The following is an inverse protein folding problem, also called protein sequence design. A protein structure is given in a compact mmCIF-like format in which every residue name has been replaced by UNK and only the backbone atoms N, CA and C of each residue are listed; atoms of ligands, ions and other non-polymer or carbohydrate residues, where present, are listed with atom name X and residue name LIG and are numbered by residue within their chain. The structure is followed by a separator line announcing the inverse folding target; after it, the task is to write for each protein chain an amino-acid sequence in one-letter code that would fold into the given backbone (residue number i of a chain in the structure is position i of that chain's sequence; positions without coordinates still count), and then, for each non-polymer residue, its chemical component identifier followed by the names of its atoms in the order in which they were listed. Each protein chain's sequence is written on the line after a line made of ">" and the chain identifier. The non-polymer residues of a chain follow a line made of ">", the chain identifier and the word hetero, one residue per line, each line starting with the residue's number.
data_IF_256178874613
#
_entry.id   IF_256178874613
#
_cell.length_a   1.000
_cell.length_b   1.000
_cell.length_c   1.000
_cell.angle_alpha   90.00
_cell.angle_beta   90.00
_cell.angle_gamma   90.00
#
_symmetry.space_group_name_H-M   'P 1'
#
loop_
_entity.id
_entity.type
_entity.pdbx_description
1 polymer ?
#
# COMPACT_ATOMS: atom_id res chain seq x y z
N UNK A 1 12.80 16.97 -4.59
CA UNK A 1 14.08 17.01 -3.86
C UNK A 1 13.72 17.00 -2.46
N UNK A 2 13.20 18.37 -1.75
CA UNK A 2 13.27 18.71 -0.60
C UNK A 2 11.82 17.54 0.25
N UNK A 3 10.41 17.47 -0.42
CA UNK A 3 9.75 16.52 -0.03
C UNK A 3 10.23 15.35 0.43
N UNK A 4 10.89 14.41 -0.66
CA UNK A 4 11.64 12.75 -0.13
C UNK A 4 12.35 13.11 0.66
N UNK A 5 13.51 13.75 0.97
CA UNK A 5 14.14 14.24 2.18
C UNK A 5 13.12 13.89 3.32
N UNK A 6 12.41 14.60 3.11
CA UNK A 6 11.24 15.15 4.61
C UNK A 6 10.63 13.81 4.88
N UNK A 7 10.21 12.81 4.01
CA UNK A 7 10.03 11.65 4.30
C UNK A 7 10.82 10.53 5.03
N UNK A 8 12.00 10.45 4.37
CA UNK A 8 12.93 10.03 4.94
C UNK A 8 13.36 10.33 5.89
N UNK A 9 14.10 11.47 6.45
CA UNK A 9 13.98 11.80 8.17
C UNK A 9 13.01 11.48 8.73
N UNK A 10 11.72 11.57 8.21
CA UNK A 10 10.78 11.47 9.16
C UNK A 10 10.66 9.44 9.45
N UNK A 11 10.54 8.82 8.20
CA UNK A 11 10.63 7.34 8.20
C UNK A 11 11.69 6.83 8.76
N UNK A 12 13.11 7.57 8.81
CA UNK A 12 14.34 6.61 9.45
C UNK A 12 15.05 7.24 10.62
N UNK A 13 14.73 8.59 10.97
CA UNK A 13 15.17 8.73 12.37
C UNK A 13 13.71 8.74 13.53
N UNK A 14 12.60 9.83 12.85
CA UNK A 14 11.29 9.90 13.90
C UNK A 14 11.07 7.75 14.46
N UNK A 15 10.09 7.80 12.98
CA UNK A 15 9.95 6.33 13.29
C UNK A 15 10.23 5.42 13.53
N UNK A 16 11.49 5.13 13.56
CA UNK A 16 12.62 3.91 14.30
C UNK A 16 13.34 4.53 15.34
N UNK A 17 13.35 5.23 15.58
CA UNK A 17 13.39 5.93 17.18
C UNK A 17 12.39 5.73 17.86
N UNK A 18 11.22 5.97 17.96
CA UNK A 18 10.00 5.24 18.68
C UNK A 18 10.28 3.99 19.09
N UNK A 19 10.26 2.57 18.55
CA UNK A 19 10.77 1.77 19.32
C UNK A 19 12.07 1.46 20.30
N UNK A 20 12.93 1.82 20.30
CA UNK A 20 14.10 2.55 20.68
C UNK A 20 14.28 3.21 22.33
N UNK A 21 13.14 4.07 21.82
CA UNK A 21 12.88 5.36 23.12
C UNK A 21 11.58 4.13 24.03
N UNK A 22 10.63 3.72 23.45
CA UNK A 22 10.34 2.52 24.02
C UNK A 22 10.53 1.83 24.81
N UNK A 23 11.87 1.06 23.96
CA UNK A 23 12.12 0.00 24.56
C UNK A 23 12.74 0.33 25.61
N UNK A 24 13.96 1.58 25.82
CA UNK A 24 14.56 2.03 27.13
C UNK A 24 13.45 2.48 27.60
N UNK A 25 12.39 3.08 27.94
CA UNK A 25 10.97 3.42 28.75
C UNK A 25 10.59 2.09 29.47
N UNK A 26 10.38 1.24 28.69
CA UNK A 26 9.88 -0.59 29.74
C UNK A 26 11.17 -0.46 30.77
N UNK A 27 12.91 -0.99 29.91
CA UNK A 27 13.49 -1.22 30.65
C UNK A 27 13.34 -0.52 31.95
N UNK A 28 13.21 1.15 32.44
CA UNK A 28 13.37 1.66 33.18
C UNK A 28 12.51 0.98 34.43
N UNK A 29 10.81 0.55 34.34
CA UNK A 29 10.52 0.26 35.20
C UNK A 29 10.80 -2.03 35.61
N UNK A 30 12.11 -2.14 35.22
CA UNK A 30 12.64 -3.04 35.34
C UNK A 30 12.97 -3.32 36.95
N UNK A 31 12.84 -4.60 37.66
CA UNK A 31 12.91 -4.46 39.03
C UNK A 31 14.33 -4.02 39.97
N UNK A 32 15.32 -3.99 39.41
CA UNK A 32 16.76 -3.74 40.04
C UNK A 32 17.01 -2.63 38.96
N UNK A 33 16.65 -1.86 39.12
CA UNK A 33 17.17 -0.01 38.38
C UNK A 33 16.86 1.25 39.48
N UNK A 34 17.83 1.59 39.99
CA UNK A 34 18.16 2.36 40.77
C UNK A 34 18.41 4.19 39.91
N UNK A 35 16.82 4.19 39.27
CA UNK A 35 16.76 5.25 38.39
C UNK A 35 16.37 6.42 38.60
N UNK A 36 16.84 7.65 38.18
CA UNK A 36 15.99 8.60 38.96
C UNK A 36 14.48 9.16 38.28
N UNK A 37 13.03 9.56 39.27
CA UNK A 37 12.07 10.01 38.46
C UNK A 37 12.44 11.12 37.51
N UNK A 38 13.24 11.67 37.30
CA UNK A 38 13.47 12.45 36.03
C UNK A 38 13.51 11.90 35.28
N UNK A 39 14.26 11.16 34.91
CA UNK A 39 14.33 9.77 33.81
C UNK A 39 13.44 9.36 32.99
N UNK A 40 12.06 8.57 33.66
CA UNK A 40 11.10 8.40 33.43
C UNK A 40 10.09 9.24 32.94
N UNK A 41 10.59 10.64 33.52
CA UNK A 41 9.66 11.82 33.02
C UNK A 41 9.69 12.20 31.58
N UNK A 42 11.21 11.61 31.70
CA UNK A 42 12.06 12.30 30.06
C UNK A 42 11.72 11.41 29.04
N UNK A 43 11.88 9.99 29.38
CA UNK A 43 11.67 9.14 28.48
C UNK A 43 10.02 8.73 27.95
N UNK A 44 9.33 8.86 28.85
CA UNK A 44 8.30 8.71 28.76
C UNK A 44 7.45 10.26 28.13
N UNK A 45 8.03 11.44 28.35
CA UNK A 45 7.32 12.63 27.52
C UNK A 45 8.00 12.62 26.14
N UNK A 46 9.18 12.15 25.52
CA UNK A 46 10.02 11.92 24.62
C UNK A 46 9.04 10.77 23.77
N UNK A 47 8.58 9.32 23.99
CA UNK A 47 7.96 8.78 23.03
C UNK A 47 6.38 9.37 22.54
N UNK A 48 5.87 9.73 23.57
CA UNK A 48 4.52 11.01 22.82
C UNK A 48 4.97 12.28 21.86
N UNK A 49 6.14 12.69 22.61
CA UNK A 49 6.60 14.14 21.02
C UNK A 49 7.19 13.40 20.28
N UNK A 50 7.58 12.16 20.69
CA UNK A 50 8.40 11.41 18.58
C UNK A 50 7.51 10.72 18.19
N UNK A 51 5.99 10.51 18.98
CA UNK A 51 4.72 10.55 17.98
C UNK A 51 4.20 11.36 17.25
N UNK A 52 3.79 12.63 18.17
CA UNK A 52 3.59 13.82 18.08
C UNK A 52 3.93 13.67 17.00
N UNK A 53 5.52 14.37 16.35
CA UNK A 53 5.77 15.09 15.58
C UNK A 53 5.68 13.92 14.63
N UNK A 54 6.26 12.68 14.77
CA UNK A 54 6.17 11.80 13.43
C UNK A 54 4.25 11.96 12.51
N UNK A 55 3.37 11.83 13.39
CA UNK A 55 2.00 12.16 13.06
C UNK A 55 2.24 13.71 12.09
N UNK A 56 2.45 14.69 12.81
CA UNK A 56 2.58 16.10 12.24
C UNK A 56 3.41 16.52 10.55
N UNK A 57 4.57 15.65 10.82
CA UNK A 57 5.49 15.70 9.71
C UNK A 57 4.66 14.54 8.34
N UNK A 58 4.11 13.85 8.86
CA UNK A 58 3.56 12.59 7.88
C UNK A 58 2.55 13.29 7.65
N UNK A 59 1.63 13.96 8.18
CA UNK A 59 0.54 15.13 7.39
C UNK A 59 0.94 16.52 6.67
N UNK A 60 2.09 16.85 6.75
CA UNK A 60 2.89 17.93 6.19
C UNK A 60 3.38 17.37 4.83
N UNK A 61 3.84 16.47 5.28
CA UNK A 61 4.78 15.94 4.11
C UNK A 61 2.83 15.06 2.92
N UNK A 62 2.21 14.55 3.19
CA UNK A 62 1.34 14.09 2.82
C UNK A 62 0.34 15.34 1.96
N UNK A 63 0.24 16.21 2.62
CA UNK A 63 -0.20 17.34 2.31
C UNK A 63 0.70 18.26 0.47
N UNK A 64 1.85 18.10 1.31
CA UNK A 64 2.80 18.95 0.25
C UNK A 64 2.68 17.91 -1.00
N UNK A 65 2.94 16.72 -1.14
CA UNK A 65 2.88 15.99 -1.86
C UNK A 65 1.48 16.08 -2.73
N UNK A 66 0.67 16.02 -2.04
CA UNK A 66 -0.62 16.59 -2.53
C UNK A 66 -0.81 17.81 -3.53
N UNK A 67 -0.49 19.21 -2.82
CA UNK A 67 -0.16 20.18 -3.50
C UNK A 67 0.90 20.16 -4.68
N UNK A 68 1.93 19.06 -4.65
CA UNK A 68 2.64 19.23 -5.62
C UNK A 68 1.71 18.22 -7.35
N UNK A 69 1.28 17.49 -6.70
CA UNK A 69 0.60 16.43 -7.29
C UNK A 69 -0.18 17.76 -8.44
N UNK A 70 -1.08 17.98 -7.76
CA UNK A 70 -2.14 19.09 -8.41
C UNK A 70 -1.49 19.94 -8.95
N UNK A 71 -0.47 20.23 -8.49
CA UNK A 71 0.33 21.78 -9.76
C UNK A 71 0.88 20.97 -10.88
N UNK A 72 1.26 19.31 -10.97
CA UNK A 72 1.61 18.25 -12.24
C UNK A 72 0.41 18.65 -12.63
N UNK A 73 -0.54 17.73 -12.26
CA UNK A 73 -2.13 17.57 -13.19
C UNK A 73 -2.44 18.77 -13.68
N UNK A 74 -2.43 19.74 -13.08
CA UNK A 74 -2.88 20.98 -13.87
C UNK A 74 -2.07 21.33 -14.57
N UNK A 75 -0.66 21.31 -14.69
CA UNK A 75 0.37 21.74 -15.74
C UNK A 75 0.25 20.79 -17.03
N UNK A 76 -0.03 19.12 -16.86
CA UNK A 76 0.17 18.12 -17.95
C UNK A 76 -1.62 18.68 -18.63
N UNK A 77 -2.61 19.04 -17.75
CA UNK A 77 -3.87 19.31 -18.36
C UNK A 77 -3.55 20.37 -19.52
N UNK A 78 -2.83 21.52 -19.00
CA UNK A 78 -2.59 22.93 -19.85
C UNK A 78 -1.84 22.29 -20.86
N UNK A 79 -0.68 21.60 -20.83
CA UNK A 79 0.06 21.50 -22.04
C UNK A 79 -0.52 20.25 -22.92
N UNK A 80 -1.13 19.47 -22.68
CA UNK A 80 -2.51 18.93 -23.46
C UNK A 80 -3.54 19.66 -24.20
N UNK A 81 -4.03 20.55 -23.28
CA UNK A 81 -5.23 21.17 -24.12
C UNK A 81 -4.22 22.43 -25.39
N UNK A 82 -3.30 23.40 -24.62
CA UNK A 82 -2.28 23.61 -25.68
C UNK A 82 -1.66 22.93 -27.31
N UNK A 83 -1.20 21.51 -26.83
CA UNK A 83 -1.34 20.90 -28.20
C UNK A 83 -2.08 20.49 -29.07
N UNK A 84 -3.44 20.38 -28.10
CA UNK A 84 -4.61 20.05 -29.26
C UNK A 84 -4.82 21.31 -29.68
N UNK A 85 -5.24 22.19 -29.43
CA UNK A 85 -4.72 23.51 -29.98
C UNK A 85 -4.00 23.69 -31.42
N UNK A 86 -2.88 23.10 -31.71
CA UNK A 86 -2.26 22.97 -32.59
C UNK A 86 -1.58 21.46 -33.27
N UNK A 87 -2.80 21.29 -33.08
CA UNK A 87 -2.18 19.61 -33.68
C UNK A 87 -3.42 19.40 -34.84
N UNK A 88 -2.74 19.10 -36.17
CA UNK A 88 -2.99 19.10 -37.57
C UNK A 88 -4.34 17.84 -37.34
N UNK A 89 -5.60 18.09 -38.97
CA UNK A 89 -6.46 17.56 -38.71
C UNK A 89 -6.02 15.60 -38.96
N UNK A 90 -4.95 15.54 -39.97
CA UNK A 90 -4.24 13.94 -39.68
C UNK A 90 -3.92 13.61 -38.53
N UNK A 91 -3.28 14.06 -37.70
CA UNK A 91 -3.27 13.74 -36.32
C UNK A 91 -4.39 13.46 -35.59
N UNK A 92 -5.01 14.60 -35.71
CA UNK A 92 -6.03 14.27 -34.70
C UNK A 92 -7.05 13.32 -35.27
N UNK A 93 -7.35 12.67 -35.72
CA UNK A 93 -7.83 11.69 -36.79
C UNK A 93 -7.60 10.28 -35.86
N UNK A 94 -5.91 9.94 -35.25
CA UNK A 94 -5.75 9.16 -34.75
C UNK A 94 -5.76 8.92 -32.62
N UNK A 95 -6.45 10.03 -32.68
CA UNK A 95 -7.09 10.33 -31.41
C UNK A 95 -8.42 10.92 -30.97
N UNK A 96 -8.82 10.04 -30.24
CA UNK A 96 -10.45 10.17 -30.57
C UNK A 96 -10.88 11.20 -28.86
N UNK A 97 -11.66 12.17 -29.22
CA UNK A 97 -12.57 13.10 -27.93
C UNK A 97 -12.64 12.13 -26.79
N UNK A 98 -13.06 10.73 -26.65
CA UNK A 98 -13.34 10.00 -25.64
C UNK A 98 -11.57 9.69 -25.04
N UNK A 99 -10.72 9.03 -25.78
CA UNK A 99 -9.15 9.01 -25.49
C UNK A 99 -8.83 9.75 -24.27
N UNK A 100 -9.44 11.22 -24.97
CA UNK A 100 -9.09 12.90 -24.79
C UNK A 100 -9.35 13.03 -23.34
N UNK A 101 -10.51 12.25 -23.00
CA UNK A 101 -11.13 12.64 -21.65
C UNK A 101 -10.84 11.94 -21.06
N UNK A 102 -10.45 10.81 -20.92
CA UNK A 102 -10.07 9.56 -20.20
C UNK A 102 -8.93 9.58 -19.80
N UNK A 103 -7.52 10.21 -20.65
CA UNK A 103 -6.10 10.75 -20.47
C UNK A 103 -6.50 11.89 -19.11
N UNK A 104 -7.43 13.38 -19.56
CA UNK A 104 -7.47 14.16 -18.72
C UNK A 104 -8.07 13.59 -17.37
N UNK A 105 -8.97 12.87 -17.44
CA UNK A 105 -9.81 12.59 -16.35
C UNK A 105 -8.86 11.56 -15.58
N UNK A 106 -8.37 10.23 -15.79
CA UNK A 106 -8.26 9.04 -15.21
C UNK A 106 -6.64 9.08 -15.06
N UNK A 107 -5.85 9.70 -16.37
CA UNK A 107 -4.31 8.92 -16.16
C UNK A 107 -3.71 10.63 -15.14
N UNK A 108 -4.04 11.34 -15.58
CA UNK A 108 -3.31 12.95 -14.75
C UNK A 108 -3.69 12.53 -13.81
N UNK A 109 -5.16 12.24 -13.15
CA UNK A 109 -5.30 12.21 -11.87
C UNK A 109 -4.41 11.50 -10.77
N UNK A 110 -3.73 10.08 -11.53
CA UNK A 110 -3.07 9.57 -10.86
C UNK A 110 -1.51 10.11 -10.49
N UNK A 111 -0.61 11.06 -10.96
CA UNK A 111 -0.10 11.99 -10.63
C UNK A 111 -0.49 12.59 -9.11
N UNK A 112 -1.19 12.48 -8.65
CA UNK A 112 -1.95 13.15 -7.36
C UNK A 112 -1.01 12.33 -5.99
N UNK A 113 -0.91 10.80 -6.31
CA UNK A 113 -0.71 9.86 -5.28
C UNK A 113 0.92 9.37 -5.74
N UNK A 114 1.11 9.31 -7.28
CA UNK A 114 2.05 8.77 -7.87
C UNK A 114 3.58 9.47 -6.90
N UNK A 115 3.21 11.04 -6.80
CA UNK A 115 4.63 11.15 -6.54
C UNK A 115 5.33 11.42 -5.22
N UNK A 116 3.89 10.90 -4.14
CA UNK A 116 4.55 9.92 -2.54
C UNK A 116 4.95 9.08 -2.76
N UNK A 117 4.22 7.81 -3.64
CA UNK A 117 4.61 7.00 -3.53
C UNK A 117 6.10 6.55 -4.09
N UNK A 118 6.75 6.86 -5.34
CA UNK A 118 7.79 7.03 -6.14
C UNK A 118 8.94 7.44 -4.72
N UNK A 119 8.87 8.06 -3.80
CA UNK A 119 9.89 8.17 -3.03
C UNK A 119 9.74 7.31 -2.03
N UNK A 120 8.83 5.93 -1.66
CA UNK A 120 9.14 5.37 -1.05
C UNK A 120 10.20 3.65 -1.39
N UNK A 121 10.16 3.92 -2.65
CA UNK A 121 11.01 3.10 -3.85
C UNK A 121 12.70 2.92 -2.91
N UNK A 122 12.66 4.06 -2.70
CA UNK A 122 14.39 3.83 -2.14
C UNK A 122 14.49 4.30 -0.90
N UNK A 123 13.36 4.63 -0.12
CA UNK A 123 13.06 4.56 1.52
C UNK A 123 13.15 3.47 2.08
N UNK A 124 12.46 2.34 1.62
CA UNK A 124 11.91 1.48 1.95
C UNK A 124 13.00 0.22 2.17
N UNK A 125 14.00 -0.09 0.78
CA UNK A 125 15.05 -0.75 1.04
C UNK A 125 16.47 -0.45 2.72
N UNK A 126 16.29 1.18 2.13
CA UNK A 126 17.62 1.43 3.19
C UNK A 126 16.77 1.47 4.82
N UNK A 127 15.61 1.61 5.07
CA UNK A 127 14.59 1.19 6.05
C UNK A 127 14.76 0.21 6.73
N UNK A 128 14.62 -1.05 5.88
CA UNK A 128 15.23 -2.64 6.40
C UNK A 128 16.28 -2.72 6.58
N UNK A 129 17.09 -2.27 6.02
CA UNK A 129 18.43 -2.39 6.48
C UNK A 129 18.78 -2.11 8.24
N UNK A 130 18.52 -0.69 7.70
CA UNK A 130 18.32 -0.28 9.79
C UNK A 130 17.69 -0.80 10.70
N UNK A 131 16.13 -1.43 10.01
CA UNK A 131 15.43 -2.40 10.41
C UNK A 131 16.26 -3.46 11.17
N UNK A 132 17.09 -4.23 10.33
CA UNK A 132 17.67 -5.15 10.76
C UNK A 132 18.55 -5.14 11.82
N UNK A 133 19.47 -3.81 11.60
CA UNK A 133 20.69 -3.51 12.42
C UNK A 133 19.98 -3.63 13.68
N UNK A 134 18.69 -2.71 14.01
CA UNK A 134 18.10 -2.73 15.40
C UNK A 134 17.58 -3.70 16.00
N UNK A 135 17.05 -5.04 15.14
CA UNK A 135 16.56 -5.98 15.59
C UNK A 135 18.02 -6.85 15.81
N UNK A 136 18.76 -6.83 15.15
CA UNK A 136 20.15 -7.25 15.45
C UNK A 136 20.64 -7.24 17.11
N UNK A 137 20.67 -6.23 17.48
CA UNK A 137 20.88 -5.40 18.70
C UNK A 137 19.61 -5.76 19.79
N UNK A 138 18.82 -6.37 19.28
CA UNK A 138 17.86 -7.05 20.62
C UNK A 138 18.09 -8.78 20.86
N UNK A 139 17.70 -8.97 19.17
CA UNK A 139 17.60 -10.66 19.07
C UNK A 139 18.98 -11.05 18.68
N UNK A 140 20.00 -10.19 18.38
CA UNK A 140 20.74 -11.09 18.08
C UNK A 140 20.81 -12.36 16.63
N UNK A 141 21.47 -13.06 16.13
CA UNK A 141 21.15 -13.69 15.17
C UNK A 141 20.11 -14.38 14.65
N UNK A 142 19.02 -14.18 15.58
CA UNK A 142 17.94 -14.34 15.10
C UNK A 142 16.72 -13.40 14.50
N UNK A 143 17.57 -12.09 13.98
CA UNK A 143 17.06 -11.36 13.21
C UNK A 143 17.11 -11.70 11.81
N UNK A 144 17.88 -12.00 11.45
CA UNK A 144 18.39 -12.61 10.11
C UNK A 144 17.50 -13.42 9.29
N UNK A 145 16.75 -14.87 10.29
CA UNK A 145 15.57 -15.39 9.55
C UNK A 145 14.24 -14.80 9.30
N UNK A 146 14.32 -14.34 10.47
CA UNK A 146 13.08 -12.91 10.62
C UNK A 146 12.62 -12.16 9.65
N UNK A 147 13.96 -11.60 9.27
CA UNK A 147 14.20 -10.04 8.14
C UNK A 147 13.98 -11.10 7.24
N UNK A 148 14.44 -12.26 6.80
CA UNK A 148 14.25 -13.05 5.31
C UNK A 148 12.59 -13.09 5.21
N UNK A 149 12.24 -13.80 6.28
CA UNK A 149 10.87 -14.23 6.38
C UNK A 149 9.56 -12.98 5.93
N UNK A 150 10.19 -11.81 6.41
CA UNK A 150 9.00 -10.72 6.32
C UNK A 150 9.24 -9.93 5.12
N UNK A 151 10.70 -10.11 4.70
CA UNK A 151 11.07 -9.41 3.01
C UNK A 151 10.32 -10.83 2.06
N UNK A 152 10.38 -11.94 1.93
CA UNK A 152 9.82 -12.31 1.24
C UNK A 152 8.30 -12.38 0.85
N UNK A 153 7.66 -12.66 2.19
CA UNK A 153 6.42 -12.27 2.77
C UNK A 153 5.58 -11.24 2.18
N UNK A 154 6.31 -9.72 2.44
CA UNK A 154 6.20 -8.52 1.83
C UNK A 154 6.20 -8.34 0.28
N UNK A 155 7.15 -8.87 0.01
CA UNK A 155 7.79 -8.91 -1.66
C UNK A 155 7.25 -10.08 -2.65
N UNK A 156 7.35 -10.99 -2.19
CA UNK A 156 6.86 -12.17 -2.92
C UNK A 156 5.21 -12.56 -3.02
N UNK A 157 4.81 -12.40 -1.62
CA UNK A 157 3.32 -12.95 -1.26
C UNK A 157 2.81 -12.00 -1.62
N UNK A 158 2.44 -10.41 -1.35
CA UNK A 158 2.10 -9.18 -1.56
C UNK A 158 2.30 -8.67 -3.39
N UNK A 159 3.65 -8.82 -3.45
CA UNK A 159 3.85 -8.66 -5.46
C UNK A 159 3.13 -9.80 -5.95
N UNK A 160 2.79 -11.39 -5.85
CA UNK A 160 2.15 -12.18 -6.52
C UNK A 160 0.80 -11.88 -6.88
N UNK A 161 0.59 -11.71 -5.02
CA UNK A 161 -1.27 -11.25 -4.94
C UNK A 161 -1.68 -9.90 -5.65
N UNK A 162 -0.48 -8.69 -5.96
CA UNK A 162 -0.99 -7.55 -6.62
C UNK A 162 -1.41 -7.93 -8.16
N UNK A 163 0.03 -8.75 -8.93
CA UNK A 163 -0.07 -8.88 -10.05
C UNK A 163 -1.62 -9.89 -10.57
N UNK A 164 -2.14 -11.01 -9.61
CA UNK A 164 -2.89 -11.38 -9.60
C UNK A 164 -4.51 -10.72 -9.56
N UNK A 165 -4.72 -10.12 -8.58
CA UNK A 165 -5.43 -8.84 -8.71
C UNK A 165 -5.38 -8.23 -9.85
N UNK A 166 -4.38 -7.43 -10.52
CA UNK A 166 -4.31 -7.08 -11.43
C UNK A 166 -5.02 -7.66 -13.06
N UNK A 167 -4.58 -8.70 -13.12
CA UNK A 167 -5.19 -9.85 -14.22
C UNK A 167 -6.57 -9.60 -13.70
N UNK A 168 -7.32 -9.85 -12.62
CA UNK A 168 -8.66 -10.03 -12.63
C UNK A 168 -9.77 -8.38 -13.10
N UNK A 169 -8.87 -7.97 -12.57
CA UNK A 169 -9.43 -6.37 -12.92
C UNK A 169 -9.24 -6.25 -14.59
N UNK A 170 -8.18 -6.21 -15.24
CA UNK A 170 -8.11 -6.62 -16.85
C UNK A 170 -9.52 -7.75 -16.97
N UNK A 171 -9.48 -9.09 -16.45
CA UNK A 171 -10.78 -9.79 -17.02
C UNK A 171 -12.27 -9.26 -16.95
N UNK A 172 -12.24 -8.43 -15.48
CA UNK A 172 -13.47 -8.33 -15.31
C UNK A 172 -13.39 -7.03 -16.27
N UNK A 173 -13.12 -5.69 -16.80
CA UNK A 173 -12.97 -5.01 -17.55
C UNK A 173 -13.37 -5.37 -18.96
N UNK A 174 -13.26 -6.33 -19.35
CA UNK A 174 -13.19 -7.01 -20.51
C UNK A 174 -14.99 -7.42 -20.50
N UNK A 175 -14.95 -8.42 -19.64
CA UNK A 175 -16.74 -8.74 -19.29
C UNK A 175 -17.76 -7.52 -19.09
N UNK A 176 -17.35 -6.28 -18.03
CA UNK A 176 -18.04 -5.62 -18.50
C UNK A 176 -18.65 -4.34 -19.28
N UNK A 177 -17.50 -4.52 -19.81
CA UNK A 177 -17.45 -3.97 -22.07
C UNK A 177 -18.80 -4.86 -22.53
N UNK A 178 -17.92 -5.97 -22.58
CA UNK A 178 -19.08 -7.26 -23.33
C UNK A 178 -20.12 -6.64 -22.74
N UNK A 179 -20.95 -7.01 -21.37
CA UNK A 179 -22.12 -6.75 -20.91
C UNK A 179 -22.73 -5.40 -21.25
N UNK A 180 -22.26 -4.05 -21.56
CA UNK A 180 -22.26 -2.34 -21.60
C UNK A 180 -22.73 -2.45 -23.52
N UNK A 181 -22.50 -3.33 -24.25
CA UNK A 181 -22.38 -3.86 -25.63
C UNK A 181 -23.31 -4.10 -25.57
N UNK A 182 -24.01 -5.64 -25.31
CA UNK A 182 -24.95 -6.18 -25.04
C UNK A 182 -26.33 -5.49 -25.11
N UNK A 183 -26.38 -5.07 -23.66
CA UNK A 183 -27.34 -3.71 -23.05
C UNK A 183 -27.65 -2.74 -24.25
N UNK A 184 -27.03 -2.10 -24.54
CA UNK A 184 -26.75 -1.26 -25.73
C UNK A 184 -27.09 -1.59 -27.07
N UNK A 185 -27.34 -2.72 -27.25
CA UNK A 185 -27.60 -3.22 -28.56
C UNK A 185 -29.28 -4.07 -28.48
N UNK A 186 -29.59 -4.40 -27.31
CA UNK A 186 -31.21 -4.75 -26.71
C UNK A 186 -31.64 -3.34 -26.95
N UNK A 187 -30.95 -2.18 -26.21
CA UNK A 187 -32.01 -0.62 -26.12
C UNK A 187 -32.13 -0.40 -27.69
N UNK A 188 -31.40 -0.89 -28.22
CA UNK A 188 -31.25 -0.19 -29.65
C UNK A 188 -32.58 -0.98 -30.25
N UNK A 189 -32.53 -2.34 -30.18
CA UNK A 189 -33.52 -2.95 -31.01
C UNK A 189 -35.12 -3.46 -30.02
N UNK A 190 -35.07 -2.05 -28.70
CA UNK A 190 -35.97 -2.84 -28.20
C UNK A 190 -37.44 -2.94 -28.75
N UNK A 191 -38.04 -1.99 -29.85
CA UNK A 191 -39.03 -2.02 -30.95
C UNK A 191 -39.38 -3.48 -31.08
N UNK A 192 -38.67 -3.92 -32.22
CA UNK A 192 -38.37 -5.54 -32.29
C UNK A 192 -38.74 -6.25 -31.51
N UNK A 193 -38.00 -6.29 -30.43
CA UNK A 193 -38.10 -7.33 -29.32
C UNK A 193 -39.46 -7.35 -28.68
N UNK A 194 -39.81 -6.14 -28.61
CA UNK A 194 -41.53 -6.29 -28.34
C UNK A 194 -42.36 -6.69 -28.76
N UNK A 195 -42.28 -6.08 -30.51
CA UNK A 195 -43.05 -6.35 -31.40
C UNK A 195 -43.11 -8.05 -31.31
N UNK A 196 -42.09 -9.03 -31.40
CA UNK A 196 -41.99 -10.41 -31.06
C UNK A 196 -42.51 -11.00 -30.44
N UNK A 197 -42.45 -10.04 -28.70
CA UNK A 197 -42.80 -10.58 -27.68
C UNK A 197 -41.37 -11.52 -26.93
N UNK A 198 -40.03 -11.12 -27.75
CA UNK A 198 -38.60 -11.84 -27.45
C UNK A 198 -38.01 -11.58 -25.78
N UNK A 199 -38.66 -10.41 -25.06
CA UNK A 199 -38.16 -10.16 -23.91
C UNK A 199 -37.27 -11.30 -22.69
N UNK A 200 -38.13 -12.44 -22.82
CA UNK A 200 -37.83 -13.35 -21.81
C UNK A 200 -36.53 -14.08 -22.48
N UNK A 201 -36.45 -14.17 -23.45
CA UNK A 201 -34.85 -14.50 -24.32
C UNK A 201 -33.83 -13.67 -24.04
N UNK A 202 -34.27 -12.31 -24.27
CA UNK A 202 -33.06 -11.62 -24.13
C UNK A 202 -32.65 -10.95 -22.65
N UNK A 203 -33.37 -11.13 -22.14
CA UNK A 203 -33.26 -10.84 -20.38
C UNK A 203 -32.37 -12.32 -19.78
N UNK A 204 -32.73 -13.74 -20.68
CA UNK A 204 -31.52 -14.75 -20.18
C UNK A 204 -30.14 -14.36 -20.78
N UNK A 205 -30.15 -13.94 -22.42
CA UNK A 205 -29.01 -13.56 -22.76
C UNK A 205 -28.05 -12.60 -21.96
N UNK A 206 -28.87 -11.37 -21.02
CA UNK A 206 -28.41 -10.55 -20.43
C UNK A 206 -27.76 -11.41 -18.76
N UNK A 207 -28.93 -12.38 -18.04
CA UNK A 207 -28.46 -12.46 -17.29
C UNK A 207 -27.03 -13.56 -17.23
N UNK A 208 -26.76 -14.28 -18.31
CA UNK A 208 -25.51 -15.08 -18.34
C UNK A 208 -24.88 -14.26 -18.61
N UNK A 209 -24.67 -13.25 -18.96
CA UNK A 209 -23.59 -11.90 -19.28
C UNK A 209 -23.20 -10.88 -17.56
N UNK A 210 -24.32 -11.12 -17.25
CA UNK A 210 -24.36 -10.63 -15.97
C UNK A 210 -23.59 -11.76 -14.52
N UNK A 211 -24.27 -13.03 -14.66
CA UNK A 211 -23.30 -14.20 -13.98
C UNK A 211 -21.94 -13.99 -13.97
N UNK A 212 -21.44 -14.12 -15.28
CA UNK A 212 -19.94 -14.44 -15.92
C UNK A 212 -19.30 -13.06 -15.25
N UNK A 213 -19.85 -12.17 -15.53
CA UNK A 213 -19.25 -10.67 -14.63
C UNK A 213 -19.19 -10.61 -13.05
N UNK A 214 -20.06 -11.09 -12.62
CA UNK A 214 -20.14 -10.94 -11.34
C UNK A 214 -19.52 -12.30 -10.32
N UNK A 215 -19.28 -13.66 -11.18
CA UNK A 215 -18.48 -14.46 -10.43
C UNK A 215 -16.90 -14.33 -10.43
N UNK A 216 -16.10 -13.26 -11.30
CA UNK A 216 -14.87 -12.60 -11.71
C UNK A 216 -15.00 -11.68 -10.73
N UNK A 217 -15.96 -10.93 -10.52
CA UNK A 217 -15.69 -10.03 -9.57
C UNK A 217 -15.73 -10.92 -7.88
N UNK A 218 -16.63 -11.17 -7.37
CA UNK A 218 -16.40 -12.23 -6.36
C UNK A 218 -15.49 -13.07 -6.16
N UNK A 219 -14.55 -13.67 -7.27
CA UNK A 219 -13.54 -14.08 -7.22
C UNK A 219 -12.33 -12.83 -6.55
N UNK A 220 -12.31 -11.71 -7.78
CA UNK A 220 -11.13 -10.61 -6.93
C UNK A 220 -11.50 -10.62 -5.60
N UNK A 221 -12.96 -9.99 -5.25
CA UNK A 221 -13.33 -9.65 -3.84
C UNK A 221 -12.67 -10.51 -3.15
N UNK A 222 -12.46 -11.88 -3.26
CA UNK A 222 -11.89 -12.85 -2.05
C UNK A 222 -10.58 -12.87 -2.31
N UNK A 223 -10.12 -12.38 -3.11
CA UNK A 223 -8.33 -12.01 -3.50
C UNK A 223 -7.98 -10.98 -2.61
N UNK A 224 -8.80 -10.22 -2.73
CA UNK A 224 -8.37 -9.04 -1.97
C UNK A 224 -8.92 -8.90 -0.76
N UNK A 225 -9.76 -9.83 -0.11
CA UNK A 225 -10.15 -9.75 1.32
C UNK A 225 -8.79 -10.96 1.89
N UNK A 226 -8.97 -12.08 1.35
CA UNK A 226 -7.02 -12.42 1.72
C UNK A 226 -5.98 -11.73 1.79
N UNK A 227 -5.90 -10.87 0.80
CA UNK A 227 -4.88 -9.88 0.51
C UNK A 227 -4.85 -9.46 2.04
N UNK A 228 -6.17 -8.72 2.33
CA UNK A 228 -6.43 -8.10 3.62
C UNK A 228 -6.48 -8.59 5.27
N UNK A 229 -6.61 -9.87 5.23
CA UNK A 229 -5.99 -10.99 5.91
C UNK A 229 -4.86 -11.11 6.28
N UNK A 230 -4.21 -11.34 5.13
CA UNK A 230 -2.34 -11.49 5.32
C UNK A 230 -1.74 -10.57 5.61
N UNK A 231 -2.38 -9.25 5.45
CA UNK A 231 -1.65 -8.20 6.01
C UNK A 231 -1.54 -8.21 7.95
N UNK A 232 -3.25 -8.30 8.46
CA UNK A 232 -3.28 -8.19 9.52
C UNK A 232 -2.30 -9.86 10.28
N UNK A 233 -2.11 -10.82 9.59
CA UNK A 233 -1.61 -11.90 9.94
C UNK A 233 0.06 -11.69 9.75
N UNK A 234 0.43 -10.88 8.99
CA UNK A 234 2.44 -10.85 8.46
C UNK A 234 2.76 -10.04 10.05
N UNK A 235 1.95 -9.06 10.66
CA UNK A 235 2.96 -8.80 12.33
C UNK A 235 2.36 -9.52 12.61
N UNK A 236 1.65 -10.21 12.68
CA UNK A 236 1.75 -11.66 14.36
C UNK A 236 2.84 -12.72 14.04
N UNK A 237 3.00 -13.18 12.57
CA UNK A 237 3.45 -14.27 12.01
C UNK A 237 4.82 -13.56 12.42
N UNK A 238 5.44 -12.56 11.70
CA UNK A 238 6.87 -11.68 12.16
C UNK A 238 7.14 -11.92 13.59
N UNK A 239 6.18 -11.61 14.64
CA UNK A 239 6.75 -11.64 15.96
C UNK A 239 6.82 -13.05 16.18
N UNK A 240 6.01 -14.32 16.12
CA UNK A 240 5.83 -15.32 16.16
C UNK A 240 7.68 -15.94 15.91
N UNK A 241 7.93 -15.72 14.71
CA UNK A 241 8.94 -16.53 13.80
C UNK A 241 10.41 -15.67 14.71
N UNK A 242 10.05 -14.18 15.19
CA UNK A 242 11.57 -13.60 16.09
C UNK A 242 11.74 -14.59 17.04
N UNK A 243 10.32 -14.75 17.99
CA UNK A 243 10.78 -15.17 19.30
C UNK A 243 10.83 -17.29 18.85
N UNK A 244 10.15 -17.82 18.38
CA UNK A 244 11.09 -19.16 18.00
C UNK A 244 12.04 -19.35 17.35
N UNK A 245 12.58 -18.29 16.00
CA UNK A 245 13.66 -18.23 15.71
C UNK A 245 14.97 -18.12 16.76
N UNK A 246 14.43 -17.05 18.11
CA UNK A 246 15.47 -16.85 19.33
C UNK A 246 15.47 -17.89 20.46
N UNK A 247 14.61 -18.61 20.33
CA UNK A 247 14.60 -19.95 21.41
C UNK A 247 15.01 -21.04 21.01
N UNK A 248 15.36 -21.11 19.55
CA UNK A 248 16.01 -22.36 18.69
C UNK A 248 17.26 -22.40 18.74
N UNK A 249 17.98 -21.09 18.57
CA UNK A 249 19.04 -20.52 18.71
C UNK A 249 19.88 -20.54 20.25
N UNK A 250 19.11 -21.55 21.20
CA UNK A 250 19.33 -21.61 22.75
C UNK A 250 19.12 -20.47 23.56
N UNK A 251 18.93 -19.69 23.23
CA UNK A 251 18.31 -18.14 24.12
C UNK A 251 17.35 -18.27 24.36
N UNK A 252 17.07 -17.82 26.29
CA UNK A 252 16.37 -17.88 26.91
C UNK A 252 15.71 -16.83 26.71
N UNK A 253 13.88 -16.71 26.96
CA UNK A 253 13.39 -15.64 27.24
C UNK A 253 12.92 -15.22 28.47
N UNK A 254 14.08 -14.33 28.99
CA UNK A 254 14.03 -13.54 30.96
C UNK A 254 13.38 -12.31 30.56
N UNK A 255 11.96 -12.01 31.25
CA UNK A 255 11.37 -11.05 31.60
C UNK A 255 12.28 -9.60 31.98
N UNK A 256 13.34 -10.44 32.25
CA UNK A 256 14.43 -9.03 32.54
C UNK A 256 16.01 -8.48 32.02
N UNK A 257 15.49 -8.75 30.59
CA UNK A 257 16.54 -8.44 29.65
C UNK A 257 15.58 -9.09 28.27
N UNK A 258 15.16 -8.01 27.58
CA UNK A 258 14.26 -8.74 26.41
C UNK A 258 15.11 -9.28 25.59
N UNK A 259 15.99 -11.12 25.45
CA UNK A 259 16.80 -11.59 24.96
C UNK A 259 18.39 -11.30 25.17
N UNK A 260 18.61 -12.14 26.16
CA UNK A 260 20.22 -12.68 26.48
C UNK A 260 20.69 -13.45 26.17
N UNK A 261 21.99 -13.79 25.60
CA UNK A 261 22.54 -14.71 25.45
C UNK A 261 22.84 -16.03 26.07
N UNK A 262 22.72 -17.07 26.25
CA UNK A 262 23.41 -17.59 27.13
C UNK A 262 24.87 -17.60 27.37
N UNK A 263 25.62 -17.03 28.31
CA UNK A 263 26.57 -17.18 28.83
C UNK A 263 26.97 -18.40 29.83
N UNK A 264 27.63 -19.38 29.02
CA UNK A 264 28.00 -20.60 30.19
C UNK A 264 29.06 -20.18 31.33
#
# INVERSE_FOLDING_TARGET
>A
MIIGFLIFLNTFLIKMSQPIVLGRYIKYFEKNSTHDASTGWLLGSGVILLAFLHKVVMHYTVLNCSRVGMRVRVACCSLIYRKLLRLNHISSGKTTAGQLVNLLSNDVVRFDFALGFLHYIWIMPLQGIAGLIVMYSYIQNAAFPTMLVMTIQAVLGQGCLSKLQGRFRGKIATLTDQRVKLMSEITSGIQVIKMFAWEKPFEKIADISRRKEVNMIARNSYIRGFSSALNIFIERATLYIAVISYVLLGNRITGRRGLSPISN
#
